data_IF_822777531596
#
_entry.id   IF_822777531596
#
_cell.length_a   1.000
_cell.length_b   1.000
_cell.length_c   1.000
_cell.angle_alpha   90.00
_cell.angle_beta   90.00
_cell.angle_gamma   90.00
#
_symmetry.space_group_name_H-M   'P 1'
#
loop_
_entity.id
_entity.type
_entity.pdbx_description
1 polymer ?
#
# COMPACT_ATOMS: atom_id res chain seq x y z
N UNK A 1 -0.87 -11.01 23.62
CA UNK A 1 -0.85 -9.57 23.19
C UNK A 1 -0.03 -9.79 21.50
N UNK A 2 -0.47 -9.12 20.64
CA UNK A 2 -0.18 -9.39 19.53
C UNK A 2 1.70 -8.95 18.96
N UNK A 3 2.48 -10.15 18.48
CA UNK A 3 3.79 -9.54 18.57
C UNK A 3 4.43 -9.35 17.57
N UNK A 4 5.46 -8.23 17.46
CA UNK A 4 5.71 -7.59 16.37
C UNK A 4 6.81 -7.99 15.96
N UNK A 5 6.84 -8.87 14.84
CA UNK A 5 7.72 -9.60 14.28
C UNK A 5 8.75 -8.70 13.74
N UNK A 6 7.98 -7.53 12.87
CA UNK A 6 9.11 -6.45 12.41
C UNK A 6 10.17 -5.99 13.50
N UNK A 7 9.71 -5.70 14.98
CA UNK A 7 10.69 -5.31 15.57
C UNK A 7 11.82 -6.53 16.03
N UNK A 8 11.54 -7.25 16.14
CA UNK A 8 11.93 -8.70 16.93
C UNK A 8 12.82 -9.37 15.30
N UNK A 9 12.70 -8.49 14.40
CA UNK A 9 13.18 -9.25 12.62
C UNK A 9 12.76 -10.57 12.56
N UNK A 10 12.06 -11.55 13.09
CA UNK A 10 11.47 -12.66 13.06
C UNK A 10 10.05 -12.53 11.79
N UNK A 11 10.32 -11.51 11.06
CA UNK A 11 9.46 -11.28 9.70
C UNK A 11 10.38 -12.51 8.75
N UNK A 12 9.67 -12.67 7.56
CA UNK A 12 9.76 -13.47 6.41
C UNK A 12 10.08 -12.79 5.45
N UNK A 13 10.11 -11.12 5.26
CA UNK A 13 10.46 -10.57 3.91
C UNK A 13 11.58 -10.39 3.28
N UNK A 14 11.73 -10.28 2.13
CA UNK A 14 12.71 -10.39 1.37
C UNK A 14 13.58 -9.42 1.25
N UNK A 15 14.89 -9.37 0.77
CA UNK A 15 15.98 -8.33 1.11
C UNK A 15 14.95 -6.73 0.16
N UNK A 16 14.26 -6.88 -0.40
CA UNK A 16 14.15 -5.55 -1.58
C UNK A 16 12.47 -5.44 -0.93
N UNK A 17 11.98 -6.15 0.21
CA UNK A 17 10.87 -5.81 0.72
C UNK A 17 11.25 -4.87 2.16
N UNK A 18 9.85 -4.40 2.77
CA UNK A 18 10.14 -3.87 4.13
C UNK A 18 8.83 -4.78 5.00
N UNK A 19 9.25 -4.82 6.08
CA UNK A 19 8.17 -5.02 7.31
C UNK A 19 7.26 -4.22 7.63
N UNK A 20 6.04 -4.54 7.82
CA UNK A 20 4.60 -3.62 8.36
C UNK A 20 3.95 -4.37 9.33
N UNK A 21 4.34 -3.65 10.36
CA UNK A 21 3.87 -5.07 11.51
C UNK A 21 2.17 -4.82 11.84
N UNK A 22 1.59 -5.86 11.70
CA UNK A 22 -0.32 -5.22 11.45
C UNK A 22 -0.73 -6.58 12.39
N UNK A 23 -1.98 -5.86 13.18
CA UNK A 23 -2.69 -6.84 14.08
C UNK A 23 -2.49 -8.23 13.66
N UNK A 24 -1.84 -9.32 14.64
CA UNK A 24 -2.34 -10.94 14.41
C UNK A 24 -0.98 -11.21 12.97
N UNK A 25 -0.23 -10.06 12.51
CA UNK A 25 1.13 -10.59 12.06
C UNK A 25 1.84 -9.70 10.92
N UNK A 26 2.27 -9.97 9.84
CA UNK A 26 3.04 -8.51 9.36
C UNK A 26 2.46 -9.14 7.67
N UNK A 27 3.35 -7.47 6.93
CA UNK A 27 2.98 -7.42 5.89
C UNK A 27 4.50 -7.15 5.30
N UNK A 28 4.86 -7.62 4.17
CA UNK A 28 5.71 -7.40 3.37
C UNK A 28 5.95 -6.92 2.24
N UNK A 29 5.90 -5.22 2.56
CA UNK A 29 5.76 -4.26 1.29
C UNK A 29 6.91 -3.99 0.19
N UNK A 30 7.28 -3.53 -0.79
CA UNK A 30 8.29 -3.56 -1.44
C UNK A 30 8.99 -2.17 -1.15
N UNK A 31 10.05 -2.22 -1.01
CA UNK A 31 10.73 -0.88 -0.54
C UNK A 31 10.41 0.30 -1.74
N UNK A 32 10.88 -0.16 -2.69
CA UNK A 32 10.75 0.39 -3.86
C UNK A 32 8.83 0.47 -4.39
N UNK A 33 8.48 1.52 -4.13
CA UNK A 33 6.91 1.32 -3.68
C UNK A 33 6.41 1.95 -5.57
N UNK A 34 7.15 3.10 -6.27
CA UNK A 34 7.07 3.80 -6.98
C UNK A 34 8.08 2.77 -8.24
N UNK A 35 7.49 2.42 -9.36
CA UNK A 35 8.20 1.31 -10.37
C UNK A 35 8.23 1.74 -11.49
N UNK A 36 9.09 2.18 -12.13
CA UNK A 36 9.51 2.58 -13.60
C UNK A 36 9.73 4.26 -13.74
N UNK A 37 8.95 4.69 -14.67
CA UNK A 37 8.85 6.12 -14.69
C UNK A 37 7.89 6.98 -13.76
N UNK A 38 7.37 6.45 -12.74
CA UNK A 38 6.62 6.81 -11.58
C UNK A 38 7.27 7.28 -9.91
N UNK A 39 6.89 8.52 -10.18
CA UNK A 39 8.10 9.20 -9.19
C UNK A 39 6.99 9.14 -7.52
N UNK A 40 7.57 9.25 -6.09
CA UNK A 40 6.65 9.43 -5.44
C UNK A 40 6.08 10.88 -5.26
N UNK A 41 5.10 10.54 -5.19
CA UNK A 41 4.23 12.16 -4.53
C UNK A 41 4.78 12.89 -3.39
N UNK A 42 5.32 13.98 -3.75
CA UNK A 42 6.22 14.28 -1.90
C UNK A 42 4.83 14.69 -1.04
N UNK A 43 3.53 14.92 -1.19
CA UNK A 43 2.99 15.18 0.16
C UNK A 43 1.61 13.94 0.13
N UNK A 44 1.61 12.90 -0.39
CA UNK A 44 1.05 11.72 -0.11
C UNK A 44 1.66 10.53 -0.52
N UNK A 45 2.01 10.07 0.74
CA UNK A 45 2.93 8.44 0.93
C UNK A 45 1.86 7.47 0.00
N UNK A 46 2.40 6.61 -0.22
CA UNK A 46 1.66 5.56 -1.16
C UNK A 46 1.38 6.07 -2.57
N UNK A 47 1.43 7.26 -2.79
CA UNK A 47 1.00 8.03 -4.47
C UNK A 47 2.22 8.38 -5.06
N UNK A 48 2.07 7.30 -6.25
CA UNK A 48 3.26 7.38 -7.46
C UNK A 48 2.64 8.35 -8.17
N UNK A 49 3.68 9.30 -9.34
CA UNK A 49 2.98 10.09 -9.91
C UNK A 49 3.44 9.92 -11.50
N UNK A 50 2.84 9.76 -12.19
CA UNK A 50 3.55 9.84 -13.96
C UNK A 50 3.08 11.19 -15.05
N UNK A 51 3.92 12.51 -14.85
CA UNK A 51 3.35 12.98 -15.71
C UNK A 51 3.56 13.01 -17.04
N UNK A 52 2.73 13.17 -18.22
CA UNK A 52 2.67 13.12 -19.25
C UNK A 52 4.04 14.04 -20.24
N UNK A 53 4.41 14.57 -19.68
CA UNK A 53 5.55 15.75 -19.91
C UNK A 53 6.72 14.47 -19.98
N UNK A 54 6.72 13.72 -18.56
CA UNK A 54 8.23 12.33 -18.88
C UNK A 54 7.94 11.37 -19.82
N UNK A 55 9.01 11.48 -20.43
CA UNK A 55 8.87 9.84 -21.61
C UNK A 55 8.82 8.73 -21.30
N UNK A 56 8.36 7.92 -21.60
CA UNK A 56 7.13 6.68 -20.88
C UNK A 56 6.20 6.59 -19.99
N UNK A 57 5.89 7.95 -19.55
CA UNK A 57 4.37 8.26 -18.78
C UNK A 57 3.22 7.91 -19.81
N UNK A 58 3.37 8.17 -20.70
CA UNK A 58 2.19 7.90 -22.39
C UNK A 58 2.54 6.68 -22.90
N UNK A 59 1.77 5.54 -22.73
CA UNK A 59 -0.47 5.57 -21.90
C UNK A 59 -0.14 5.08 -20.88
N UNK A 60 0.51 5.26 -19.80
CA UNK A 60 0.20 4.73 -18.72
C UNK A 60 -0.33 5.61 -17.91
N UNK A 61 -1.02 5.40 -16.54
CA UNK A 61 -2.22 6.51 -15.86
C UNK A 61 -0.96 7.22 -14.86
N UNK A 62 -1.90 8.55 -15.07
CA UNK A 62 -0.97 9.18 -14.24
C UNK A 62 -0.85 9.45 -12.85
N UNK A 63 -1.60 8.84 -11.76
CA UNK A 63 -2.13 8.37 -10.88
C UNK A 63 -2.01 6.80 -10.34
N UNK A 64 -0.72 6.48 -9.58
CA UNK A 64 -1.15 5.44 -8.85
C UNK A 64 -1.11 5.29 -7.03
N UNK A 65 -1.95 4.88 -7.08
CA UNK A 65 -2.26 5.01 -5.15
C UNK A 65 -2.05 3.76 -4.61
N UNK A 66 -0.97 3.32 -4.39
CA UNK A 66 -0.63 2.01 -2.71
C UNK A 66 -1.37 2.57 -1.75
N UNK A 67 -2.54 1.19 -1.00
CA UNK A 67 -2.86 1.81 -0.03
C UNK A 67 -3.17 0.14 0.73
N UNK A 68 -2.10 0.26 1.66
CA UNK A 68 -2.14 -1.24 2.28
C UNK A 68 -2.98 -1.25 3.06
N UNK A 69 -4.19 -1.75 2.98
CA UNK A 69 -5.24 -1.45 4.22
C UNK A 69 -4.46 -3.04 5.24
N UNK A 70 -4.80 -2.49 6.39
CA UNK A 70 -4.72 -3.52 7.49
C UNK A 70 -6.25 -3.62 7.75
N UNK A 71 -7.17 -4.98 7.22
CA UNK A 71 -8.67 -4.84 7.99
C UNK A 71 -8.05 -5.27 9.39
N UNK A 72 -8.85 -4.39 10.45
CA UNK A 72 -9.20 -4.78 11.82
C UNK A 72 -10.14 -6.23 11.46
N UNK A 73 -9.99 -7.15 12.61
CA UNK A 73 -10.63 -8.32 12.45
C UNK A 73 -12.28 -7.79 12.92
N UNK A 74 -12.96 -7.33 11.65
CA UNK A 74 -14.73 -6.89 11.57
C UNK A 74 -15.30 -8.23 11.99
N UNK A 75 -15.28 -8.50 13.54
CA UNK A 75 -16.19 -10.09 13.65
C UNK A 75 -17.42 -9.35 13.47
N UNK A 76 -17.72 -8.17 13.19
CA UNK A 76 -19.30 -8.01 12.42
C UNK A 76 -19.52 -6.96 11.26
N UNK A 77 -19.37 -7.69 10.34
CA UNK A 77 -19.81 -6.82 8.99
C UNK A 77 -21.39 -7.23 9.42
N UNK A 78 -22.15 -6.40 9.52
CA UNK A 78 -23.53 -6.62 8.97
C UNK A 78 -23.45 -6.57 7.73
N UNK A 79 -24.33 -7.65 6.94
CA UNK A 79 -24.53 -8.00 5.36
C UNK A 79 -25.70 -6.53 5.26
N UNK A 80 -24.97 -5.21 5.44
CA UNK A 80 -26.11 -4.48 5.14
C UNK A 80 -24.92 -3.80 3.76
N UNK A 81 -25.98 -4.12 2.23
CA UNK A 81 -25.09 -3.76 0.90
C UNK A 81 -25.24 -2.13 1.18
N UNK A 82 -24.00 -1.63 1.15
CA UNK A 82 -23.41 -0.18 1.18
C UNK A 82 -23.26 0.21 -0.46
N UNK A 83 -24.67 0.80 -0.55
CA UNK A 83 -24.49 1.86 -1.99
C UNK A 83 -23.61 2.67 -2.26
N UNK A 84 -22.79 2.82 -2.57
CA UNK A 84 -22.16 4.16 -3.45
C UNK A 84 -22.95 5.22 -3.86
N UNK A 85 -23.44 6.07 -3.11
CA UNK A 85 -24.19 6.88 -4.33
C UNK A 85 -22.81 7.72 -4.40
N UNK A 86 -23.50 8.32 -5.66
CA UNK A 86 -21.99 9.95 -6.18
C UNK A 86 -23.07 10.66 -6.09
N UNK A 87 -22.45 12.14 -5.90
CA UNK A 87 -22.83 13.45 -5.87
C UNK A 87 -23.20 13.64 -7.19
#
# INVERSE_FOLDING_TARGET
PDQDECAEGSHGCGGAQSCLNTFGGHLCVPRQLCRGPYTPHSRSNGTCVCPRAVPGCAPRPHWLLHRFLTIPEISDVPTGIFQLQHP
#
